data_IF_475222280631
#
_entry.id   IF_475222280631
#
_cell.length_a   1.000
_cell.length_b   1.000
_cell.length_c   1.000
_cell.angle_alpha   90.00
_cell.angle_beta   90.00
_cell.angle_gamma   90.00
#
_symmetry.space_group_name_H-M   'P 1'
#
loop_
_entity.id
_entity.type
_entity.pdbx_description
1 polymer ?
#
# COMPACT_ATOMS: atom_id res chain seq x y z
N UNK A 1 -12.48 13.21 21.48
CA UNK A 1 -11.52 12.48 20.40
C UNK A 1 -11.44 11.30 20.75
N UNK A 2 -10.98 11.08 21.86
CA UNK A 2 -10.54 9.45 22.21
C UNK A 2 -11.28 8.53 22.81
N UNK A 3 -11.88 9.03 23.55
CA UNK A 3 -13.42 8.57 24.09
C UNK A 3 -14.75 8.28 23.00
N UNK A 4 -14.55 8.79 22.15
CA UNK A 4 -15.80 8.68 21.23
C UNK A 4 -15.04 7.62 19.63
N UNK A 5 -13.54 7.67 19.75
CA UNK A 5 -12.82 6.18 19.19
C UNK A 5 -12.85 4.88 20.12
N UNK A 6 -12.88 5.24 21.28
CA UNK A 6 -13.41 3.58 22.45
C UNK A 6 -14.49 3.30 21.61
N UNK A 7 -15.60 4.62 22.49
CA UNK A 7 -16.62 3.70 22.26
C UNK A 7 -17.34 3.12 20.96
N UNK A 8 -16.24 3.08 20.03
CA UNK A 8 -16.82 2.42 18.52
C UNK A 8 -15.58 0.97 18.46
N UNK A 9 -15.40 0.76 19.65
CA UNK A 9 -14.45 -0.35 19.55
C UNK A 9 -12.87 -0.42 19.35
N UNK A 10 -12.45 1.15 18.84
CA UNK A 10 -10.76 1.29 18.66
C UNK A 10 -10.03 1.80 19.93
N UNK A 11 -9.55 0.87 20.04
CA UNK A 11 -8.24 1.57 21.50
C UNK A 11 -7.03 2.62 21.12
N UNK A 12 -7.47 3.79 21.10
CA UNK A 12 -6.65 4.83 20.49
C UNK A 12 -7.13 5.64 21.65
N UNK A 13 -5.11 5.73 22.44
CA UNK A 13 -5.24 6.54 23.70
C UNK A 13 -5.16 8.16 23.25
N UNK A 14 -5.68 8.96 24.13
CA UNK A 14 -5.61 10.47 23.81
C UNK A 14 -3.51 10.68 23.80
N UNK A 15 -2.99 9.64 24.68
CA UNK A 15 -1.62 10.40 24.44
C UNK A 15 -1.27 9.88 22.86
N UNK A 16 -1.76 8.74 22.50
CA UNK A 16 -1.48 8.75 20.78
C UNK A 16 -2.10 9.52 20.01
N UNK A 17 -2.75 10.45 19.83
CA UNK A 17 -3.59 11.20 19.36
C UNK A 17 -2.52 12.43 19.45
N UNK A 18 -2.28 12.82 21.04
CA UNK A 18 -1.37 13.81 21.17
C UNK A 18 -0.02 13.90 19.65
N UNK A 19 0.27 12.75 20.11
CA UNK A 19 1.64 12.67 19.48
C UNK A 19 1.59 12.60 17.96
N UNK A 20 0.32 12.22 17.27
CA UNK A 20 -0.10 11.98 16.06
C UNK A 20 -0.46 13.25 15.53
N UNK A 21 -0.62 14.29 16.33
CA UNK A 21 -1.20 15.37 16.18
C UNK A 21 0.69 16.57 16.07
N UNK A 22 1.28 16.13 17.12
CA UNK A 22 2.42 17.00 17.01
C UNK A 22 3.84 16.65 16.56
N UNK A 23 3.52 15.87 15.51
CA UNK A 23 4.60 15.15 14.63
C UNK A 23 5.60 14.63 15.01
N UNK A 24 5.72 14.51 16.96
CA UNK A 24 6.92 14.14 17.88
C UNK A 24 7.12 12.68 17.52
N UNK A 25 7.51 11.51 16.29
CA UNK A 25 7.82 11.10 16.27
C UNK A 25 6.39 9.80 16.80
N UNK A 26 5.60 9.39 15.42
CA UNK A 26 5.20 7.41 15.40
C UNK A 26 4.59 7.62 13.68
N UNK A 27 5.41 6.25 13.33
CA UNK A 27 5.01 5.45 12.02
C UNK A 27 3.49 5.18 12.44
N UNK A 28 2.21 5.42 12.83
CA UNK A 28 0.84 4.92 13.07
C UNK A 28 0.81 3.63 12.49
N UNK A 29 0.58 2.45 13.13
CA UNK A 29 0.33 0.55 12.44
C UNK A 29 -1.26 1.40 11.72
N UNK A 30 -1.23 0.11 10.60
CA UNK A 30 -2.40 0.44 9.55
C UNK A 30 -3.44 -0.25 10.24
N UNK A 31 -3.77 -0.44 11.75
CA UNK A 31 -5.17 -0.47 12.45
C UNK A 31 -5.29 0.77 13.13
N UNK A 32 -4.70 1.90 13.15
CA UNK A 32 -4.45 3.01 13.71
C UNK A 32 -5.21 4.14 13.07
N UNK A 33 -4.54 3.91 12.02
CA UNK A 33 -5.09 4.89 10.36
C UNK A 33 -6.55 3.84 9.85
N UNK A 34 -6.72 3.06 9.72
CA UNK A 34 -8.00 2.46 9.64
C UNK A 34 -8.81 2.79 10.64
N UNK A 35 -9.02 2.84 11.85
CA UNK A 35 -9.84 3.01 12.85
C UNK A 35 -9.55 4.56 13.03
N UNK A 36 -8.61 5.79 12.15
CA UNK A 36 -8.84 7.35 11.74
C UNK A 36 -10.21 7.68 11.21
N UNK A 37 -9.64 6.52 9.43
CA UNK A 37 -10.33 6.81 8.57
C UNK A 37 -11.76 6.69 8.34
N UNK A 38 -12.50 5.35 9.30
CA UNK A 38 -13.52 4.46 9.78
C UNK A 38 -14.77 6.05 10.44
N UNK A 39 -13.11 6.48 11.76
CA UNK A 39 -13.48 7.80 12.24
C UNK A 39 -13.95 8.92 12.06
N UNK A 40 -13.45 9.02 10.96
CA UNK A 40 -13.81 10.32 10.23
C UNK A 40 -14.74 10.05 8.72
N UNK A 41 -14.79 8.94 8.33
CA UNK A 41 -15.28 8.70 6.99
C UNK A 41 -14.98 8.91 5.91
N UNK A 42 -13.05 8.37 5.81
CA UNK A 42 -12.50 8.77 4.63
C UNK A 42 -11.80 7.48 4.29
N UNK A 43 -11.27 7.33 3.50
CA UNK A 43 -10.25 6.26 3.09
C UNK A 43 -8.93 6.51 3.89
N UNK A 44 -8.07 5.55 4.48
CA UNK A 44 -6.99 5.49 5.01
C UNK A 44 -5.96 5.89 4.46
N UNK A 45 -5.88 5.76 2.92
CA UNK A 45 -4.97 6.45 2.19
C UNK A 45 -5.22 8.17 2.13
N UNK A 46 -6.19 8.87 2.69
CA UNK A 46 -6.15 10.26 3.04
C UNK A 46 -5.07 10.61 4.34
N UNK A 47 -4.91 10.05 4.74
CA UNK A 47 -3.93 10.30 6.20
C UNK A 47 -2.84 9.89 5.36
N UNK A 48 -2.40 9.08 4.26
CA UNK A 48 -1.11 9.10 3.72
C UNK A 48 -0.90 10.06 2.52
N UNK A 49 -1.82 10.83 3.22
CA UNK A 49 -0.87 12.03 2.13
C UNK A 49 -1.53 12.05 0.86
N UNK A 50 -1.66 13.01 -0.44
CA UNK A 50 -1.16 12.47 -2.26
C UNK A 50 -0.35 11.82 -2.19
N UNK A 51 0.14 10.99 -2.09
CA UNK A 51 0.94 9.75 -2.71
C UNK A 51 2.31 10.43 -2.94
N UNK A 52 3.66 10.60 -1.64
CA UNK A 52 4.69 11.24 -2.73
C UNK A 52 5.02 10.34 -4.03
N UNK A 53 4.08 9.77 -4.45
CA UNK A 53 4.31 9.84 -6.55
C UNK A 53 4.25 10.80 -6.66
N UNK A 54 5.55 10.81 -7.82
CA UNK A 54 6.49 11.81 -8.71
C UNK A 54 5.65 12.36 -9.27
N UNK A 55 5.53 13.76 -9.50
CA UNK A 55 4.56 14.64 -10.72
C UNK A 55 4.05 13.29 -11.71
N UNK A 56 5.10 12.87 -12.55
CA UNK A 56 4.53 11.69 -13.31
C UNK A 56 3.51 11.03 -13.19
N UNK A 57 3.61 10.34 -12.14
CA UNK A 57 2.46 9.07 -11.60
C UNK A 57 1.19 9.67 -11.39
N UNK A 58 1.34 11.15 -10.55
CA UNK A 58 0.13 12.30 -10.96
C UNK A 58 -0.67 12.37 -12.00
N UNK A 59 -0.03 12.79 -13.11
CA UNK A 59 -0.07 12.87 -14.55
C UNK A 59 -0.75 11.87 -15.20
N UNK A 60 -0.38 10.22 -14.77
CA UNK A 60 -0.54 9.29 -15.16
C UNK A 60 -1.80 8.87 -14.94
N UNK A 61 -1.89 8.76 -13.78
CA UNK A 61 -3.09 8.74 -12.51
C UNK A 61 -4.61 9.53 -13.48
N UNK A 62 -4.43 10.29 -13.28
CA UNK A 62 -5.49 11.70 -14.07
C UNK A 62 -5.61 11.35 -15.67
N UNK A 63 -4.88 10.60 -16.45
CA UNK A 63 -5.40 10.71 -17.45
C UNK A 63 -5.80 9.22 -17.38
N UNK A 64 -5.56 8.28 -16.42
CA UNK A 64 -6.17 7.01 -16.48
C UNK A 64 -7.91 7.09 -15.82
N UNK A 65 -8.22 8.10 -14.88
CA UNK A 65 -9.44 8.31 -14.48
C UNK A 65 -10.18 8.68 -15.28
N UNK A 66 -10.20 9.31 -16.74
CA UNK A 66 -10.38 10.48 -17.87
C UNK A 66 -11.03 9.55 -18.64
N UNK A 67 -10.39 7.90 -18.55
CA UNK A 67 -10.87 6.61 -19.82
C UNK A 67 -11.54 6.20 -19.49
N UNK A 68 -12.23 5.38 -20.48
CA UNK A 68 -13.98 4.40 -19.81
C UNK A 68 -12.92 2.88 -19.19
N UNK A 69 -14.59 2.57 -18.35
CA UNK A 69 -14.12 1.18 -18.52
C UNK A 69 -13.30 0.07 -19.01
N UNK A 70 -14.08 -0.01 -19.93
CA UNK A 70 -12.76 -0.74 -20.94
C UNK A 70 -11.65 -0.73 -21.43
N UNK A 71 -11.71 0.92 -21.58
CA UNK A 71 -10.27 1.71 -21.84
C UNK A 71 -9.52 1.08 -20.76
N UNK A 72 -9.35 1.37 -19.09
CA UNK A 72 -9.30 0.63 -18.45
C UNK A 72 -8.40 -0.20 -18.02
N UNK A 73 -9.50 -1.62 -18.40
CA UNK A 73 -9.58 -2.52 -18.42
C UNK A 73 -8.19 -3.16 -19.23
N UNK A 74 -8.28 -2.52 -20.53
CA UNK A 74 -7.17 -2.49 -21.73
C UNK A 74 -5.52 -2.40 -21.25
N UNK A 75 -5.56 -1.51 -20.25
CA UNK A 75 -4.15 -0.45 -19.78
C UNK A 75 -3.95 -1.50 -19.02
N UNK A 76 -4.64 -2.32 -18.20
CA UNK A 76 -4.24 -3.12 -17.01
C UNK A 76 -3.86 -4.41 -17.49
N UNK A 77 -4.69 -4.67 -18.23
CA UNK A 77 -3.89 -6.28 -19.63
C UNK A 77 -2.62 -5.66 -19.67
N UNK A 78 -2.54 -4.71 -20.36
CA UNK A 78 -0.75 -4.54 -20.66
C UNK A 78 0.14 -4.24 -20.06
N UNK A 79 0.02 -3.47 -19.09
CA UNK A 79 0.61 -3.55 -17.63
C UNK A 79 1.25 -5.00 -17.24
N UNK A 80 0.18 -6.03 -16.79
CA UNK A 80 0.05 -7.33 -16.32
C UNK A 80 0.98 -8.27 -17.05
N UNK A 81 0.94 -7.64 -18.43
CA UNK A 81 1.80 -8.50 -19.63
C UNK A 81 3.13 -8.47 -19.36
N UNK A 82 3.45 -6.70 -19.31
CA UNK A 82 4.88 -6.30 -19.27
C UNK A 82 5.39 -6.82 -17.84
N UNK A 83 4.62 -6.53 -16.61
CA UNK A 83 5.52 -7.16 -15.38
C UNK A 83 5.81 -8.83 -15.37
N UNK A 84 4.51 -9.64 -15.92
CA UNK A 84 4.92 -10.76 -15.82
C UNK A 84 6.45 -11.19 -17.02
N UNK A 85 6.48 -10.49 -18.28
CA UNK A 85 7.92 -10.32 -19.13
C UNK A 85 9.26 -10.18 -18.23
N UNK A 86 8.93 -8.55 -17.41
CA UNK A 86 10.19 -8.84 -16.66
C UNK A 86 10.62 -9.33 -15.54
N UNK A 87 9.86 -10.06 -14.97
CA UNK A 87 9.64 -11.22 -13.55
C UNK A 87 10.53 -12.59 -14.46
N UNK A 88 9.80 -12.97 -15.63
CA UNK A 88 10.67 -14.07 -16.58
C UNK A 88 11.88 -13.60 -16.82
N UNK A 89 12.16 -12.51 -17.17
CA UNK A 89 13.36 -12.12 -17.64
C UNK A 89 14.65 -11.84 -16.50
N UNK A 90 13.77 -11.51 -15.30
CA UNK A 90 14.71 -11.44 -13.98
C UNK A 90 15.08 -12.88 -13.33
N UNK A 91 14.37 -14.13 -13.44
CA UNK A 91 14.87 -15.26 -12.97
C UNK A 91 16.02 -15.65 -13.95
N UNK A 92 17.12 -15.61 -13.37
CA UNK A 92 18.33 -16.60 -13.50
C UNK A 92 18.36 -18.34 -13.87
N UNK A 93 18.55 -18.58 -15.09
CA UNK A 93 18.65 -19.82 -15.13
C UNK A 93 19.32 -21.11 -14.57
N UNK A 94 19.37 -20.72 -13.12
CA UNK A 94 20.29 -21.61 -12.37
C UNK A 94 19.84 -21.46 -10.62
N UNK A 95 18.28 -22.18 -10.40
CA UNK A 95 18.21 -22.64 -8.91
C UNK A 95 17.90 -24.03 -8.99
N UNK A 96 18.65 -25.12 -9.59
CA UNK A 96 17.87 -26.45 -10.19
C UNK A 96 19.17 -27.17 -9.22
N UNK A 97 20.38 -26.50 -9.33
CA UNK A 97 22.00 -27.23 -9.03
C UNK A 97 21.93 -26.97 -7.56
N UNK A 98 21.27 -27.66 -6.51
CA UNK A 98 22.01 -27.81 -4.77
C UNK A 98 21.35 -28.52 -4.19
N UNK A 99 20.88 -29.65 -4.43
CA UNK A 99 20.01 -30.99 -3.59
C UNK A 99 20.34 -31.89 -4.49
N UNK A 100 21.51 -32.52 -4.23
CA UNK A 100 22.09 -33.91 -4.83
C UNK A 100 23.44 -33.93 -4.15
N UNK A 101 23.65 -34.61 -2.82
CA UNK A 101 24.92 -34.91 -2.11
C UNK A 101 25.72 -34.31 -1.33
N UNK A 102 24.92 -34.90 0.03
CA UNK A 102 25.50 -35.18 1.52
C UNK A 102 24.42 -35.65 2.30
N UNK A 103 24.50 -37.36 1.72
CA UNK A 103 24.38 -38.07 3.01
C UNK A 103 24.84 -39.23 2.46
N UNK A 104 25.49 -40.14 3.82
CA UNK A 104 26.15 -41.31 3.91
C UNK A 104 28.29 -40.72 3.49
N UNK A 105 28.78 -40.98 3.84
CA UNK A 105 28.75 -42.04 5.24
C UNK A 105 29.67 -41.19 6.59
#
# INVERSE_FOLDING_TARGET
MSEALKARGHRISAETLRRLRTAEHTNPTAATLTALADFFGVSPAFFLGPSQSSAEVQVMTRSIERLSPAAREGIAAIIQNILHMEQAAQTPPNSTAKKRGQSND
#
